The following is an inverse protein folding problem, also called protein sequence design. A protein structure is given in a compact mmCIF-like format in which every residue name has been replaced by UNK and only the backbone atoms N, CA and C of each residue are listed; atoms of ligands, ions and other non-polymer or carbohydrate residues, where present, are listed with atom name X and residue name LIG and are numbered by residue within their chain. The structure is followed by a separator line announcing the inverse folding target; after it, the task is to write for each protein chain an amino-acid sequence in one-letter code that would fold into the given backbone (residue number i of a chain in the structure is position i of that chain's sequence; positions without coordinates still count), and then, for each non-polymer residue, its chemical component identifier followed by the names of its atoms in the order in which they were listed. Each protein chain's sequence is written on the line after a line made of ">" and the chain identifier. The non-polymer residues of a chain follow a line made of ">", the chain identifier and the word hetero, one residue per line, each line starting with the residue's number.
data_IF_825359701347
#
_entry.id   IF_825359701347
#
_cell.length_a   1.000
_cell.length_b   1.000
_cell.length_c   1.000
_cell.angle_alpha   90.00
_cell.angle_beta   90.00
_cell.angle_gamma   90.00
#
_symmetry.space_group_name_H-M   'P 1'
#
loop_
_entity.id
_entity.type
_entity.pdbx_description
1 polymer ?
#
# COMPACT_ATOMS: atom_id res chain seq x y z
N UNK A 1 -25.76 24.81 14.52
CA UNK A 1 -25.02 22.93 14.98
C UNK A 1 -23.70 22.95 14.47
N UNK A 2 -22.99 22.96 15.06
CA UNK A 2 -21.24 22.71 14.17
C UNK A 2 -21.45 21.24 13.74
N UNK A 3 -21.57 20.68 12.35
CA UNK A 3 -21.74 19.74 12.00
C UNK A 3 -19.96 19.25 11.37
N UNK A 4 -19.88 18.34 12.29
CA UNK A 4 -18.88 17.65 12.24
C UNK A 4 -18.18 17.43 10.68
N UNK A 5 -16.95 18.04 10.55
CA UNK A 5 -16.13 17.73 8.92
C UNK A 5 -16.48 16.41 8.47
N UNK A 6 -16.60 15.26 9.04
CA UNK A 6 -17.32 13.94 8.66
C UNK A 6 -17.95 13.34 8.38
N UNK A 7 -19.07 14.09 8.16
CA UNK A 7 -20.62 14.37 7.25
C UNK A 7 -20.51 14.01 5.68
N UNK A 8 -19.49 14.99 5.00
CA UNK A 8 -19.13 14.82 3.84
C UNK A 8 -18.06 14.16 3.11
N UNK A 9 -18.36 13.21 2.74
CA UNK A 9 -17.15 12.15 1.53
C UNK A 9 -17.48 10.64 1.61
N UNK A 10 -17.06 9.98 0.46
CA UNK A 10 -17.22 8.53 0.73
C UNK A 10 -15.78 7.99 0.43
N UNK A 11 -16.07 7.21 2.00
CA UNK A 11 -15.16 6.22 2.04
C UNK A 11 -14.71 5.42 1.19
N UNK A 12 -13.01 5.48 0.51
CA UNK A 12 -12.26 4.18 -0.79
C UNK A 12 -13.44 3.11 -0.38
N UNK A 13 -14.36 2.31 -1.45
CA UNK A 13 -14.83 1.38 -1.10
C UNK A 13 -13.75 0.53 -0.93
N UNK A 14 -12.50 0.42 -1.27
CA UNK A 14 -11.44 -0.31 -1.18
C UNK A 14 -10.61 -0.07 -0.36
N UNK A 15 -10.88 0.90 0.94
CA UNK A 15 -10.08 0.85 2.16
C UNK A 15 -9.40 -0.16 2.69
N UNK A 16 -10.57 -1.10 3.16
CA UNK A 16 -9.96 -2.34 4.10
C UNK A 16 -9.54 -3.13 3.79
N UNK A 17 -9.85 -3.67 2.37
CA UNK A 17 -9.19 -4.82 1.83
C UNK A 17 -8.06 -4.50 0.79
N UNK A 18 -7.51 -3.71 0.58
CA UNK A 18 -7.18 -3.30 -0.72
C UNK A 18 -5.40 -4.05 0.14
N UNK A 19 -4.70 -3.96 -0.28
CA UNK A 19 -3.15 -4.43 0.31
C UNK A 19 -2.18 -2.74 -0.17
N UNK A 20 -2.60 -2.41 -1.41
CA UNK A 20 -2.31 -0.49 -1.81
C UNK A 20 -2.65 0.40 -1.03
N UNK A 21 -1.94 0.89 -0.58
CA UNK A 21 -2.49 2.19 0.40
C UNK A 21 -3.33 2.94 -0.55
N UNK A 22 -4.80 2.69 -0.62
CA UNK A 22 -5.44 3.78 -1.41
C UNK A 22 -6.39 4.83 -1.05
N UNK A 23 -6.25 4.26 0.78
CA UNK A 23 -6.74 5.40 1.60
C UNK A 23 -6.15 6.66 1.38
N UNK A 24 -4.81 6.85 1.35
CA UNK A 24 -3.77 8.12 1.18
C UNK A 24 -3.71 8.30 -0.24
N UNK A 25 -4.03 7.63 -1.30
CA UNK A 25 -4.14 7.74 -2.86
C UNK A 25 -5.74 9.14 -2.95
N UNK A 26 -6.73 8.38 -2.21
CA UNK A 26 -8.46 9.01 -2.37
C UNK A 26 -8.86 9.94 -1.10
N UNK A 27 -7.46 9.90 -0.12
CA UNK A 27 -7.81 10.94 0.77
C UNK A 27 -8.04 12.60 0.50
N UNK A 28 -8.95 12.69 1.39
CA UNK A 28 -9.14 14.42 1.37
C UNK A 28 -9.73 15.07 2.69
N UNK A 29 -9.79 13.90 4.07
CA UNK A 29 -9.85 13.94 4.88
C UNK A 29 -8.57 14.29 6.38
N UNK A 30 -8.19 15.60 6.58
CA UNK A 30 -6.76 15.97 7.19
C UNK A 30 -7.61 15.30 9.15
N UNK A 31 -8.21 15.19 9.36
CA UNK A 31 -8.73 14.88 10.72
C UNK A 31 -9.27 12.87 11.23
N UNK A 32 -9.24 12.75 9.76
CA UNK A 32 -9.68 11.05 10.28
C UNK A 32 -8.32 9.99 9.65
N UNK A 33 -7.94 11.08 8.64
CA UNK A 33 -6.56 9.93 8.10
C UNK A 33 -4.97 9.97 8.88
N UNK A 34 -5.52 11.51 9.68
CA UNK A 34 -4.10 11.89 10.42
C UNK A 34 -3.87 11.59 12.26
N UNK A 35 -5.26 10.86 12.43
CA UNK A 35 -5.85 10.36 13.85
C UNK A 35 -5.04 11.69 14.81
N UNK A 36 -6.08 13.06 14.78
CA UNK A 36 -5.94 14.09 15.51
C UNK A 36 -6.40 14.10 17.02
N UNK A 37 -5.89 13.99 17.65
CA UNK A 37 -7.08 14.10 19.13
C UNK A 37 -7.84 14.86 19.10
N UNK A 38 -8.71 14.94 19.50
CA UNK A 38 -10.01 15.91 19.85
C UNK A 38 -9.63 17.03 20.72
N UNK A 39 -9.86 18.29 20.74
CA UNK A 39 -9.09 18.93 21.47
C UNK A 39 -7.76 19.25 21.85
N UNK A 40 -6.91 18.79 20.76
CA UNK A 40 -5.21 18.82 20.55
C UNK A 40 -4.36 19.67 19.31
N UNK A 41 -3.79 20.65 19.75
CA UNK A 41 -3.17 20.71 18.08
C UNK A 41 -2.51 19.94 17.96
N UNK A 42 -2.46 19.34 16.67
CA UNK A 42 -1.17 18.36 15.90
C UNK A 42 -1.04 19.46 14.66
N UNK A 43 0.32 19.28 14.34
CA UNK A 43 0.96 20.41 13.29
C UNK A 43 1.75 18.72 12.56
N UNK A 44 1.55 18.77 11.44
CA UNK A 44 1.89 17.50 10.32
C UNK A 44 2.87 18.42 9.29
N UNK A 45 3.72 17.68 9.61
CA UNK A 45 4.77 18.13 8.03
C UNK A 45 4.97 16.73 7.19
N UNK A 46 4.49 17.27 6.21
CA UNK A 46 4.30 15.92 4.94
C UNK A 46 4.95 16.83 3.42
N UNK A 47 4.85 15.77 2.32
CA UNK A 47 5.28 16.17 1.08
C UNK A 47 4.27 16.62 0.21
N UNK A 48 4.47 17.07 -0.83
CA UNK A 48 3.38 17.28 -1.59
C UNK A 48 2.10 16.19 -1.53
N UNK A 49 2.71 15.18 -1.77
CA UNK A 49 2.01 13.53 -1.69
C UNK A 49 0.57 13.74 -0.52
N UNK A 50 1.48 14.26 0.38
CA UNK A 50 0.65 14.10 1.76
C UNK A 50 1.37 13.05 2.69
N UNK A 51 2.48 12.53 2.43
CA UNK A 51 3.30 11.60 3.24
C UNK A 51 3.53 12.36 4.42
N UNK A 52 3.43 11.62 5.52
CA UNK A 52 3.54 12.09 6.79
C UNK A 52 5.53 11.98 7.21
N UNK A 53 5.95 12.58 7.34
CA UNK A 53 7.51 12.63 7.84
C UNK A 53 7.52 12.79 9.23
N UNK A 54 6.90 14.05 9.79
CA UNK A 54 7.10 14.47 11.35
C UNK A 54 5.37 15.00 11.79
N UNK A 55 5.18 14.16 13.01
CA UNK A 55 3.80 14.37 13.77
C UNK A 55 4.17 15.16 15.11
N UNK A 56 3.55 16.71 15.35
CA UNK A 56 4.38 17.27 16.47
C UNK A 56 2.59 17.46 17.37
N UNK A 57 2.89 17.33 18.62
CA UNK A 57 1.55 17.40 19.36
C UNK A 57 1.52 18.65 20.79
N UNK A 58 2.66 19.70 20.05
CA UNK A 58 2.36 21.04 20.29
C UNK A 58 2.60 21.71 19.19
N UNK A 59 2.21 23.11 19.42
CA UNK A 59 3.21 24.11 17.91
C UNK A 59 4.31 24.46 18.37
N UNK A 60 5.09 24.32 17.61
CA UNK A 60 6.59 24.48 17.17
C UNK A 60 7.31 26.12 17.10
N UNK A 61 7.80 26.75 17.39
CA UNK A 61 8.56 28.12 17.32
C UNK A 61 8.79 27.76 15.53
N UNK A 62 8.77 28.89 14.99
CA UNK A 62 8.73 29.03 13.58
C UNK A 62 10.49 28.69 13.07
N UNK A 63 11.34 29.00 14.31
CA UNK A 63 12.81 28.22 13.32
C UNK A 63 12.75 26.25 13.44
N UNK A 64 11.81 25.71 14.36
CA UNK A 64 11.79 24.62 14.50
C UNK A 64 10.85 23.66 13.39
N UNK A 65 10.08 24.71 13.01
CA UNK A 65 9.16 24.40 12.14
C UNK A 65 9.94 24.32 10.82
N UNK A 66 10.67 25.32 10.53
CA UNK A 66 11.34 25.69 9.04
C UNK A 66 12.54 24.40 9.21
N UNK A 67 12.57 24.13 10.34
CA UNK A 67 14.17 22.80 10.53
C UNK A 67 13.50 21.55 10.55
N UNK A 68 12.06 21.25 10.36
CA UNK A 68 11.32 20.21 9.66
C UNK A 68 11.08 20.19 8.52
N UNK A 69 10.69 21.37 8.39
CA UNK A 69 10.19 21.25 6.62
C UNK A 69 11.61 21.08 5.46
N UNK A 70 13.20 21.47 6.30
CA UNK A 70 14.01 21.66 5.46
C UNK A 70 14.55 19.80 5.31
N UNK A 71 14.21 19.29 6.60
CA UNK A 71 14.91 17.90 6.34
C UNK A 71 13.34 17.02 5.76
N UNK A 72 12.43 17.40 5.41
CA UNK A 72 11.47 16.58 4.25
C UNK A 72 12.01 15.72 3.40
N UNK A 73 12.71 16.60 2.85
CA UNK A 73 13.48 16.35 1.35
C UNK A 73 14.27 14.94 1.41
N UNK A 74 15.11 15.25 2.81
CA UNK A 74 15.96 13.80 3.09
C UNK A 74 15.12 13.09 3.60
N UNK A 75 14.02 12.70 4.08
CA UNK A 75 13.20 11.85 4.86
C UNK A 75 12.16 10.94 3.57
N UNK A 76 12.14 11.95 2.82
CA UNK A 76 11.50 11.06 1.22
C UNK A 76 12.58 10.46 0.67
N UNK A 77 13.88 11.13 0.74
CA UNK A 77 14.91 10.74 -0.28
C UNK A 77 14.98 9.05 0.23
N UNK A 78 15.30 9.09 2.27
CA UNK A 78 15.41 7.64 2.62
C UNK A 78 14.47 6.64 2.62
N UNK A 79 12.85 7.33 2.34
CA UNK A 79 11.59 6.34 2.17
C UNK A 79 12.32 6.20 0.72
N UNK A 80 12.25 6.73 -0.65
CA UNK A 80 12.57 5.81 -1.82
C UNK A 80 13.32 5.21 -1.93
N UNK A 81 14.58 5.61 -1.35
CA UNK A 81 15.54 4.55 -0.97
C UNK A 81 15.25 2.80 -0.63
N UNK A 82 14.60 3.04 0.67
CA UNK A 82 13.86 1.76 1.64
C UNK A 82 12.96 1.13 0.39
N UNK A 83 12.28 2.26 -0.51
CA UNK A 83 11.31 1.05 -1.01
C UNK A 83 11.72 1.01 -2.32
N UNK A 84 12.83 1.31 -3.14
CA UNK A 84 13.52 1.18 -4.22
C UNK A 84 14.65 -0.14 -3.99
N UNK A 85 14.91 -0.38 -2.90
CA UNK A 85 15.78 -1.96 -2.08
C UNK A 85 15.04 -2.84 -2.20
N UNK A 86 13.48 -2.68 -1.70
CA UNK A 86 12.54 -3.71 -1.73
C UNK A 86 12.12 -4.34 -3.27
N UNK A 87 11.68 -3.04 -4.15
CA UNK A 87 11.67 -3.16 -5.58
C UNK A 87 13.10 -3.82 -6.93
N UNK A 88 13.71 -3.64 -6.28
CA UNK A 88 14.98 -4.32 -6.79
C UNK A 88 15.41 -5.95 -6.50
N UNK A 89 14.83 -6.03 -5.26
CA UNK A 89 14.80 -7.47 -4.77
C UNK A 89 13.53 -7.96 -5.62
N UNK A 90 12.59 -7.49 -5.41
CA UNK A 90 11.12 -7.90 -6.30
C UNK A 90 11.21 -8.53 -7.22
N UNK A 91 11.95 -7.13 -8.27
CA UNK A 91 12.48 -7.73 -9.46
C UNK A 91 13.59 -8.83 -9.75
N UNK A 92 14.82 -8.95 -8.81
CA UNK A 92 15.75 -9.95 -9.20
C UNK A 92 14.57 -11.41 -8.77
N UNK A 93 13.56 -11.76 -7.89
CA UNK A 93 13.05 -12.46 -7.43
C UNK A 93 12.19 -13.21 -9.03
N UNK A 94 11.50 -11.93 -9.18
CA UNK A 94 10.96 -12.30 -10.54
C UNK A 94 11.75 -12.76 -11.54
N UNK A 95 12.83 -12.67 -12.06
CA UNK A 95 13.66 -12.73 -12.59
C UNK A 95 14.08 -14.22 -12.50
N UNK A 96 14.19 -14.88 -10.97
CA UNK A 96 14.25 -15.91 -10.34
C UNK A 96 13.08 -16.96 -10.60
N UNK A 97 11.73 -16.30 -11.53
CA UNK A 97 10.99 -17.20 -11.42
C UNK A 97 10.21 -17.57 -10.09
N UNK A 98 10.16 -16.82 -8.50
CA UNK A 98 10.14 -16.70 -7.02
C UNK A 98 9.18 -15.94 -7.07
N UNK A 99 7.86 -16.16 -7.74
CA UNK A 99 6.71 -15.17 -7.78
C UNK A 99 6.22 -14.97 -6.18
N UNK A 100 6.58 -15.77 -5.23
CA UNK A 100 6.40 -15.68 -4.01
C UNK A 100 6.65 -14.48 -3.07
N UNK A 101 8.23 -14.66 -3.74
CA UNK A 101 9.16 -13.76 -2.55
C UNK A 101 9.46 -12.57 -3.48
N UNK A 102 8.83 -12.63 -4.90
CA UNK A 102 8.59 -11.04 -5.36
C UNK A 102 7.41 -10.39 -4.57
N UNK A 103 6.25 -10.96 -5.18
CA UNK A 103 5.30 -10.27 -4.21
C UNK A 103 5.31 -9.82 -2.80
N UNK A 104 6.18 -10.42 -1.92
CA UNK A 104 6.25 -10.34 -0.80
C UNK A 104 7.20 -8.92 -0.45
N UNK A 105 8.13 -8.41 -1.03
CA UNK A 105 8.81 -7.35 -1.23
C UNK A 105 7.86 -6.42 -1.88
N UNK A 106 7.06 -7.00 -2.66
CA UNK A 106 5.90 -5.72 -3.13
C UNK A 106 4.71 -5.19 -2.26
N UNK A 107 4.72 -6.06 -0.95
CA UNK A 107 4.00 -6.02 -0.08
C UNK A 107 4.46 -5.52 0.99
N UNK A 108 5.74 -5.47 1.21
CA UNK A 108 6.44 -5.02 1.56
C UNK A 108 6.54 -3.42 1.88
N UNK A 109 6.79 -3.23 0.35
CA UNK A 109 6.21 -1.91 -0.26
C UNK A 109 4.86 -0.89 0.36
N UNK A 110 4.39 -1.76 0.19
CA UNK A 110 2.72 -1.28 0.58
C UNK A 110 2.81 -0.93 2.02
N UNK A 111 2.85 -1.89 3.03
CA UNK A 111 3.31 -1.53 4.05
C UNK A 111 4.03 -0.49 4.54
N UNK A 112 4.77 0.05 4.15
CA UNK A 112 5.31 1.70 4.52
C UNK A 112 3.99 2.76 4.41
N UNK A 113 3.12 2.20 3.46
CA UNK A 113 1.72 3.13 3.10
C UNK A 113 2.25 4.89 3.00
N UNK A 114 3.73 4.60 1.92
CA UNK A 114 3.90 6.06 0.90
C UNK A 114 3.16 6.28 -0.16
N UNK A 115 3.05 7.01 -0.83
CA UNK A 115 2.64 7.44 -2.51
C UNK A 115 3.10 8.36 -3.09
N UNK A 116 2.69 8.58 -4.47
CA UNK A 116 3.98 9.32 -5.29
C UNK A 116 5.10 9.40 -5.55
N UNK A 117 6.01 8.31 -4.47
CA UNK A 117 7.63 8.12 -5.01
C UNK A 117 7.37 7.18 -6.28
N UNK A 118 8.66 7.42 -7.34
CA UNK A 118 8.58 6.55 -8.27
C UNK A 118 8.43 5.10 -8.03
N UNK A 119 9.52 4.67 -7.04
CA UNK A 119 9.57 2.98 -6.37
C UNK A 119 8.10 2.58 -5.97
N UNK A 120 7.53 3.15 -5.50
CA UNK A 120 5.99 2.67 -4.97
C UNK A 120 5.28 2.46 -6.07
N UNK A 121 4.85 3.83 -7.38
CA UNK A 121 4.51 3.58 -8.38
C UNK A 121 4.81 2.27 -9.25
N UNK A 122 6.19 2.18 -9.29
CA UNK A 122 6.18 1.02 -10.20
C UNK A 122 6.37 -0.42 -9.40
N UNK A 123 6.03 -0.70 -7.92
CA UNK A 123 5.72 -1.84 -7.01
C UNK A 123 4.03 -1.78 -7.85
N UNK A 124 3.35 -1.18 -7.33
CA UNK A 124 1.94 -1.07 -7.24
C UNK A 124 1.58 -1.91 -8.92
N UNK A 125 2.39 -0.99 -10.31
CA UNK A 125 2.45 -1.36 -11.30
C UNK A 125 2.98 -3.02 -11.20
N UNK A 126 4.15 -3.32 -10.55
CA UNK A 126 4.76 -5.03 -11.12
C UNK A 126 3.31 -5.99 -10.46
N UNK A 127 2.82 -5.35 -9.24
CA UNK A 127 2.03 -5.99 -8.13
C UNK A 127 0.81 -6.53 -8.76
N UNK A 128 0.22 -5.58 -9.74
CA UNK A 128 -1.37 -5.65 -10.49
C UNK A 128 -0.47 -6.49 -11.40
N UNK A 129 0.21 -6.49 -12.51
CA UNK A 129 1.02 -7.53 -13.84
C UNK A 129 1.39 -8.90 -13.17
N UNK A 130 1.57 -9.12 -12.24
CA UNK A 130 1.82 -10.75 -11.17
C UNK A 130 0.28 -10.90 -11.24
N UNK A 131 -0.17 -10.38 -10.61
CA UNK A 131 -1.60 -10.79 -10.58
C UNK A 131 -2.42 -11.43 -11.59
N UNK A 132 -2.74 -10.14 -12.38
CA UNK A 132 -3.36 -10.48 -13.67
C UNK A 132 -2.97 -11.66 -14.47
N UNK A 133 -1.32 -12.07 -14.65
CA UNK A 133 -1.05 -12.88 -15.08
C UNK A 133 -1.56 -14.37 -14.27
N UNK A 134 -1.60 -13.84 -12.73
CA UNK A 134 -1.87 -15.09 -11.98
C UNK A 134 -3.49 -15.45 -12.02
N UNK A 135 -4.61 -14.81 -12.32
CA UNK A 135 -5.82 -14.48 -12.93
C UNK A 135 -6.12 -15.29 -13.50
N UNK A 136 -4.90 -15.28 -14.96
CA UNK A 136 -4.78 -16.22 -16.23
C UNK A 136 -4.66 -17.64 -15.72
N UNK A 137 -3.94 -17.71 -15.25
CA UNK A 137 -3.12 -19.28 -14.50
C UNK A 137 -4.38 -19.78 -14.00
N UNK A 138 -5.08 -18.70 -12.76
CA UNK A 138 -5.98 -19.54 -11.81
C UNK A 138 -7.37 -20.36 -12.67
N UNK A 139 -7.75 -19.10 -13.71
CA UNK A 139 -8.65 -19.60 -15.00
C UNK A 139 -8.61 -21.19 -15.58
N UNK A 140 -7.14 -21.17 -15.92
CA UNK A 140 -7.07 -22.12 -16.56
C UNK A 140 -6.76 -23.45 -15.77
N UNK A 141 -6.14 -23.37 -14.41
CA UNK A 141 -6.41 -24.68 -13.34
C UNK A 141 -8.27 -24.79 -12.74
N UNK A 142 -8.79 -23.62 -12.81
CA UNK A 142 -10.20 -24.00 -12.66
C UNK A 142 -11.25 -24.77 -13.56
N UNK A 143 -10.93 -24.60 -14.95
CA UNK A 143 -10.92 -25.76 -16.00
C UNK A 143 -10.11 -27.29 -15.94
N UNK A 144 -9.78 -26.94 -15.88
CA UNK A 144 -8.44 -28.50 -15.93
C UNK A 144 -8.59 -29.00 -14.44
N UNK A 145 -9.77 -28.83 -13.50
CA UNK A 145 -9.91 -29.03 -11.89
C UNK A 145 -8.83 -29.47 -11.49
N UNK A 146 -7.52 -28.66 -11.49
CA UNK A 146 -6.19 -28.79 -10.81
C UNK A 146 -6.45 -28.28 -9.61
N UNK A 147 -6.93 -28.99 -8.13
CA UNK A 147 -6.75 -28.21 -7.07
C UNK A 147 -5.41 -28.55 -6.67
N UNK A 148 -4.33 -28.91 -6.61
CA UNK A 148 -3.32 -28.57 -6.31
C UNK A 148 -2.27 -27.59 -6.57
N UNK A 149 -2.84 -27.21 -8.26
CA UNK A 149 -1.73 -26.26 -8.74
C UNK A 149 -2.80 -24.82 -8.17
N UNK A 150 -4.33 -25.15 -7.71
CA UNK A 150 -4.78 -23.86 -7.18
C UNK A 150 -4.06 -23.31 -5.64
N UNK A 151 -4.13 -24.65 -4.88
CA UNK A 151 -3.27 -24.90 -3.62
C UNK A 151 -2.03 -24.40 -3.85
N UNK A 152 -1.37 -24.55 -4.83
CA UNK A 152 -0.17 -23.80 -5.08
C UNK A 152 0.60 -22.58 -5.03
N UNK A 153 -0.64 -22.05 -5.96
CA UNK A 153 -1.18 -20.63 -6.32
C UNK A 153 -1.28 -19.52 -5.12
N UNK A 154 -2.59 -20.72 -3.93
CA UNK A 154 -2.79 -19.63 -3.27
C UNK A 154 -1.41 -19.69 -2.10
N UNK A 155 -0.22 -20.65 -2.10
CA UNK A 155 0.59 -20.25 -1.29
C UNK A 155 1.40 -19.16 -1.89
N UNK A 156 1.56 -18.71 -2.94
CA UNK A 156 2.76 -17.84 -4.18
C UNK A 156 1.88 -16.35 -3.70
N UNK A 157 0.56 -16.22 -3.99
CA UNK A 157 -0.24 -14.88 -3.56
C UNK A 157 -0.53 -14.80 -2.31
N UNK A 158 -0.02 -15.01 -1.26
CA UNK A 158 -0.73 -15.13 0.31
C UNK A 158 -0.52 -13.20 0.82
N UNK A 159 -1.83 -12.82 1.24
CA UNK A 159 -1.68 -11.54 1.15
C UNK A 159 -2.12 -10.34 0.42
N UNK A 160 -2.56 -11.15 -0.63
CA UNK A 160 -3.30 -10.32 -1.55
C UNK A 160 -4.40 -10.29 -2.23
N UNK A 161 -4.74 -9.20 -2.66
CA UNK A 161 -6.63 -9.31 -3.14
C UNK A 161 -7.03 -10.45 -3.83
N UNK A 162 -6.29 -10.93 -4.02
CA UNK A 162 -6.63 -12.13 -4.93
C UNK A 162 -6.78 -13.86 -3.76
N UNK A 163 -6.77 -13.51 -2.66
CA UNK A 163 -6.86 -14.44 -1.80
C UNK A 163 -7.98 -14.77 -1.63
N UNK A 164 -8.92 -14.42 -1.70
CA UNK A 164 -10.66 -14.47 -1.88
C UNK A 164 -11.27 -15.10 -3.54
N UNK A 165 -10.65 -14.78 -3.86
CA UNK A 165 -10.54 -15.58 -5.55
C UNK A 165 -10.15 -17.44 -5.85
N UNK A 166 -9.22 -16.93 -4.99
CA UNK A 166 -8.65 -18.32 -4.80
C UNK A 166 -8.97 -19.50 -4.26
N UNK A 167 -9.51 -18.99 -3.13
CA UNK A 167 -10.36 -19.45 -2.10
C UNK A 167 -11.74 -19.90 -2.33
N UNK A 168 -12.50 -19.36 -3.36
CA UNK A 168 -13.53 -19.58 -3.88
C UNK A 168 -13.51 -20.31 -5.27
N UNK A 169 -12.51 -20.39 -6.16
CA UNK A 169 -12.06 -21.17 -6.60
C UNK A 169 -11.53 -22.54 -6.23
N UNK A 170 -10.98 -23.02 -5.12
CA UNK A 170 -10.55 -23.88 -3.91
C UNK A 170 -12.07 -24.64 -3.82
N UNK A 171 -13.19 -23.89 -3.70
CA UNK A 171 -14.71 -24.37 -3.30
C UNK A 171 -14.82 -25.02 -4.79
N UNK A 172 -15.07 -24.08 -5.45
CA UNK A 172 -15.74 -24.68 -7.03
C UNK A 172 -14.59 -26.01 -7.78
N UNK A 173 -13.85 -26.37 -7.11
CA UNK A 173 -13.19 -27.34 -7.81
C UNK A 173 -12.64 -28.73 -6.89
N UNK A 174 -13.50 -28.75 -5.57
CA UNK A 174 -13.99 -29.71 -4.73
C UNK A 174 -15.21 -30.69 -5.48
#
# INVERSE_FOLDING_TARGET
>A
MKIAYTEDREVSPWAEESVVPTSKLLSDNPSRDYDVPVGKTTIIVADSYGNEYYRLSKTPKGDQLKAYISKVNDQSEKASEKLQKNLDKAKEYLDKQDRKNAVKYLLKNFDEEVVGLTPQEESVRMYHEILDAARSELATMIEKKDADGIKSLAKELKKTDMESEIDDALESVK
#
